data_IF_124177770762
#
_entry.id   IF_124177770762
#
_cell.length_a   1.000
_cell.length_b   1.000
_cell.length_c   1.000
_cell.angle_alpha   90.00
_cell.angle_beta   90.00
_cell.angle_gamma   90.00
#
_symmetry.space_group_name_H-M   'P 1'
#
loop_
_entity.id
_entity.type
_entity.pdbx_description
1 polymer ?
#
# COMPACT_ATOMS: atom_id res chain seq x y z
N UNK A 1 38.40 28.65 35.77
CA UNK A 1 38.55 27.47 34.70
C UNK A 1 37.38 27.57 33.76
N UNK A 2 37.20 27.83 32.88
CA UNK A 2 36.06 27.80 31.98
C UNK A 2 36.08 26.49 30.53
N UNK A 3 34.52 25.52 31.05
CA UNK A 3 34.71 24.72 29.94
C UNK A 3 33.51 25.27 29.06
N UNK A 4 34.16 25.79 27.82
CA UNK A 4 33.49 25.82 26.99
C UNK A 4 34.27 25.42 25.52
N UNK A 5 33.96 24.58 24.80
CA UNK A 5 34.19 24.53 23.26
C UNK A 5 33.96 22.81 22.80
N UNK A 6 32.99 22.31 23.37
CA UNK A 6 32.89 20.93 22.52
C UNK A 6 31.85 21.32 21.56
N UNK A 7 31.86 21.46 20.19
CA UNK A 7 31.16 22.05 18.96
C UNK A 7 31.20 20.27 18.22
N UNK A 8 29.78 19.67 19.22
CA UNK A 8 29.42 18.27 18.46
C UNK A 8 28.95 18.90 17.04
N UNK A 9 29.61 18.38 16.35
CA UNK A 9 29.31 18.40 14.37
C UNK A 9 28.63 17.17 14.40
N UNK A 10 26.91 17.34 14.77
CA UNK A 10 26.30 16.09 14.25
C UNK A 10 26.60 16.23 12.44
N UNK A 11 27.52 14.93 11.81
CA UNK A 11 27.51 14.97 10.77
C UNK A 11 26.10 14.19 10.34
N UNK A 12 25.82 14.29 9.27
CA UNK A 12 24.72 13.16 8.48
C UNK A 12 25.01 11.44 8.36
N UNK A 13 24.38 11.22 9.25
CA UNK A 13 24.47 9.53 9.64
C UNK A 13 23.12 8.64 10.12
N UNK A 14 21.85 9.67 9.34
CA UNK A 14 20.61 9.29 10.06
C UNK A 14 20.18 8.58 8.29
N UNK A 15 20.41 9.22 7.57
CA UNK A 15 20.30 8.84 5.77
C UNK A 15 20.51 7.61 5.02
N UNK A 16 21.39 6.70 5.77
CA UNK A 16 21.38 5.17 4.77
C UNK A 16 21.09 3.79 5.75
N UNK A 17 21.21 4.58 7.16
CA UNK A 17 20.50 3.62 8.02
C UNK A 17 19.01 3.22 7.78
N UNK A 18 17.89 4.49 7.61
CA UNK A 18 16.86 4.51 7.55
C UNK A 18 16.51 3.72 6.54
N UNK A 19 16.96 3.66 5.32
CA UNK A 19 16.53 3.56 4.16
C UNK A 19 16.72 1.97 4.05
N UNK A 20 17.86 1.40 4.61
CA UNK A 20 18.88 -0.15 4.70
C UNK A 20 17.56 -0.92 5.96
N UNK A 21 16.81 -0.29 7.32
CA UNK A 21 16.25 -0.53 7.85
C UNK A 21 14.90 -1.15 7.09
N UNK A 22 14.53 -0.12 6.69
CA UNK A 22 12.81 -0.40 5.83
C UNK A 22 13.34 -1.65 5.07
N UNK A 23 14.17 -1.67 4.19
CA UNK A 23 14.73 -2.67 3.07
C UNK A 23 14.55 -4.06 3.64
N UNK A 24 15.21 -4.18 5.07
CA UNK A 24 15.20 -5.39 5.89
C UNK A 24 14.48 -5.79 6.11
N UNK A 25 13.46 -4.52 6.82
CA UNK A 25 11.82 -4.59 7.81
C UNK A 25 11.17 -5.44 6.02
N UNK A 26 11.17 -4.95 5.37
CA UNK A 26 10.56 -5.48 4.16
C UNK A 26 10.59 -6.90 3.53
N UNK A 27 11.96 -6.94 3.64
CA UNK A 27 12.36 -8.50 3.45
C UNK A 27 12.16 -9.77 4.16
N UNK A 28 12.59 -8.80 5.77
CA UNK A 28 12.00 -9.96 6.64
C UNK A 28 10.97 -10.76 7.00
N UNK A 29 9.49 -9.22 6.32
CA UNK A 29 8.09 -9.72 6.34
C UNK A 29 7.82 -10.81 5.02
N UNK A 30 8.40 -10.20 4.15
CA UNK A 30 8.29 -11.68 3.29
C UNK A 30 8.49 -12.52 3.31
N UNK A 31 9.60 -12.82 4.14
CA UNK A 31 10.33 -14.00 4.24
C UNK A 31 9.18 -14.61 4.93
N UNK A 32 8.68 -14.05 6.22
CA UNK A 32 7.71 -14.71 6.88
C UNK A 32 6.10 -15.14 6.23
N UNK A 33 5.51 -13.87 5.22
CA UNK A 33 4.74 -14.20 3.90
C UNK A 33 4.58 -15.25 2.77
N UNK A 34 6.19 -16.05 2.74
CA UNK A 34 6.15 -17.01 2.43
C UNK A 34 6.10 -18.25 2.99
N UNK A 35 6.64 -18.16 4.34
CA UNK A 35 6.64 -19.47 4.93
C UNK A 35 5.13 -19.72 5.83
N UNK A 36 4.30 -18.85 5.78
CA UNK A 36 3.21 -18.57 6.93
C UNK A 36 2.31 -17.82 6.06
N UNK A 37 1.95 -17.45 4.68
CA UNK A 37 0.97 -16.71 4.26
C UNK A 37 0.73 -16.17 4.66
N UNK A 38 0.93 -14.82 5.98
CA UNK A 38 0.49 -14.26 7.15
C UNK A 38 1.00 -12.64 6.16
N UNK A 39 -0.17 -11.92 5.89
CA UNK A 39 0.22 -10.52 5.13
C UNK A 39 0.23 -9.64 6.57
N UNK A 40 0.80 -8.52 6.15
CA UNK A 40 1.34 -7.32 7.01
C UNK A 40 1.51 -6.45 6.12
N UNK A 41 1.86 -4.62 7.13
CA UNK A 41 1.76 -3.67 6.55
C UNK A 41 2.44 -2.61 7.39
N UNK A 42 3.20 -2.48 6.49
CA UNK A 42 4.00 -0.85 6.90
C UNK A 42 3.65 0.63 6.75
N UNK A 43 3.22 1.15 7.41
CA UNK A 43 3.06 2.46 7.48
C UNK A 43 4.28 3.67 7.57
N UNK A 44 4.39 4.03 6.24
CA UNK A 44 5.62 5.20 5.61
C UNK A 44 5.20 6.08 6.30
N UNK A 45 4.08 6.93 6.41
CA UNK A 45 3.93 7.91 6.95
C UNK A 45 4.29 8.00 8.59
N UNK A 46 4.11 7.14 9.22
CA UNK A 46 4.62 6.41 10.47
C UNK A 46 6.40 6.89 10.79
N UNK A 47 7.51 6.87 9.83
CA UNK A 47 8.33 6.74 9.69
C UNK A 47 9.09 8.37 9.65
N UNK A 48 10.54 7.95 10.56
CA UNK A 48 10.85 9.46 10.26
C UNK A 48 11.49 9.93 9.04
N UNK A 49 11.26 9.82 8.14
CA UNK A 49 11.40 10.03 6.58
C UNK A 49 11.91 11.47 6.14
N UNK A 50 12.83 11.88 5.59
CA UNK A 50 13.34 12.87 4.36
C UNK A 50 12.34 12.44 3.55
N UNK A 51 12.15 13.28 2.22
CA UNK A 51 11.59 13.32 1.34
C UNK A 51 12.76 12.67 0.10
N UNK A 52 13.81 12.75 0.57
CA UNK A 52 15.03 12.10 -0.11
C UNK A 52 14.98 10.34 0.05
N UNK A 53 14.70 10.00 0.87
CA UNK A 53 14.61 8.95 1.68
C UNK A 53 13.18 7.93 0.68
N UNK A 54 12.24 8.66 0.96
CA UNK A 54 10.97 8.24 0.49
C UNK A 54 11.21 7.87 -1.33
N UNK A 55 11.43 8.90 -1.77
CA UNK A 55 12.25 8.34 -3.57
C UNK A 55 12.97 7.84 -3.71
N UNK A 56 14.03 7.73 -2.92
CA UNK A 56 15.18 6.49 -2.63
C UNK A 56 14.16 5.09 -2.64
N UNK A 57 13.53 4.83 -1.48
CA UNK A 57 12.61 4.10 -1.49
C UNK A 57 11.59 3.56 -2.52
N UNK A 58 10.88 4.77 -3.18
CA UNK A 58 10.37 4.51 -4.38
C UNK A 58 11.09 3.99 -5.29
N UNK A 59 12.20 4.38 -5.72
CA UNK A 59 13.50 4.23 -6.92
C UNK A 59 13.76 2.81 -6.78
N UNK A 60 13.68 2.35 -5.47
CA UNK A 60 15.02 1.22 -4.99
C UNK A 60 13.78 -0.12 -4.97
N UNK A 61 12.51 -0.11 -4.55
CA UNK A 61 11.38 -0.57 -4.80
C UNK A 61 11.08 -0.80 -6.57
N UNK A 62 10.83 0.27 -6.79
CA UNK A 62 10.15 0.18 -8.14
C UNK A 62 9.06 -0.50 -8.19
N UNK A 63 8.51 -0.12 -10.09
CA UNK A 63 7.21 -0.44 -10.19
C UNK A 63 7.58 -1.48 -10.95
N UNK A 64 6.05 -3.00 -10.38
CA UNK A 64 6.40 -4.12 -11.34
C UNK A 64 4.82 -4.13 -11.91
N UNK A 65 4.76 -5.30 -12.53
CA UNK A 65 3.75 -5.44 -13.58
C UNK A 65 2.04 -4.88 -13.01
N UNK A 66 1.68 -5.00 -12.09
CA UNK A 66 0.46 -4.87 -11.72
C UNK A 66 0.22 -3.52 -10.77
N UNK A 67 -0.87 -2.58 -11.69
CA UNK A 67 -1.51 -1.22 -11.07
C UNK A 67 -2.75 -1.36 -10.79
N UNK A 68 -3.22 -0.98 -9.75
CA UNK A 68 -4.93 -1.24 -9.66
C UNK A 68 -4.84 0.43 -9.19
N UNK A 69 -6.60 0.88 -9.61
CA UNK A 69 -6.60 2.41 -9.10
C UNK A 69 -8.30 2.10 -8.71
N UNK A 70 -8.59 2.50 -6.80
CA UNK A 70 -9.94 2.39 -6.67
C UNK A 70 -10.25 3.59 -6.89
N UNK A 71 -11.41 4.00 -7.53
CA UNK A 71 -12.05 5.58 -7.38
C UNK A 71 -13.42 5.12 -6.68
N UNK A 72 -12.77 5.55 -5.62
CA UNK A 72 -14.17 5.96 -4.54
C UNK A 72 -14.00 7.62 -3.57
N UNK A 73 -14.92 7.53 -2.53
CA UNK A 73 -15.31 9.02 -1.89
C UNK A 73 -13.36 8.58 -1.19
N UNK A 74 -12.32 9.53 -1.85
CA UNK A 74 -10.61 8.98 -1.42
C UNK A 74 -10.40 8.24 -2.55
N UNK A 75 -9.39 7.99 -3.43
CA UNK A 75 -9.19 7.56 -4.50
C UNK A 75 -8.07 6.69 -3.79
N UNK A 76 -7.81 5.75 -4.12
CA UNK A 76 -6.35 5.14 -3.95
C UNK A 76 -5.60 4.53 -5.20
N UNK A 77 -3.99 4.45 -4.93
CA UNK A 77 -3.45 4.05 -6.27
C UNK A 77 -2.54 2.35 -5.55
N UNK A 78 -2.55 1.70 -5.80
CA UNK A 78 -1.74 0.70 -5.86
C UNK A 78 -1.23 0.20 -6.81
N UNK A 79 0.22 -0.57 -6.70
CA UNK A 79 1.66 -0.99 -7.25
C UNK A 79 2.19 -2.25 -7.18
N UNK A 80 2.26 -3.27 -7.76
CA UNK A 80 2.82 -4.22 -7.37
C UNK A 80 4.69 -3.00 -7.25
N UNK A 81 5.46 -3.84 -6.68
CA UNK A 81 6.70 -3.55 -6.60
C UNK A 81 7.42 -4.63 -8.06
N UNK A 82 9.04 -4.01 -8.39
CA UNK A 82 9.78 -5.09 -8.80
C UNK A 82 9.76 -6.65 -8.15
N UNK A 83 9.47 -6.26 -6.79
CA UNK A 83 9.30 -7.59 -5.56
C UNK A 83 8.30 -8.12 -5.53
N UNK A 84 7.74 -9.00 -6.41
CA UNK A 84 6.21 -9.41 -6.13
C UNK A 84 5.98 -10.28 -4.52
N UNK A 85 4.83 -10.12 -4.47
CA UNK A 85 4.21 -9.78 -3.32
C UNK A 85 4.67 -8.90 -1.89
N UNK A 86 5.29 -7.58 -2.83
CA UNK A 86 5.67 -6.26 -2.45
C UNK A 86 5.02 -5.38 -2.72
N UNK A 87 4.16 -4.71 -2.25
CA UNK A 87 2.88 -3.83 -2.95
C UNK A 87 3.09 -2.15 -2.23
N UNK A 88 2.96 -1.48 -3.07
CA UNK A 88 2.75 0.76 -2.42
C UNK A 88 1.25 0.24 -2.71
N UNK A 89 0.63 1.13 -1.71
CA UNK A 89 -0.16 1.47 -1.26
C UNK A 89 -0.79 2.90 -0.99
N UNK A 90 -0.87 3.85 -2.11
CA UNK A 90 -1.56 4.66 -1.73
C UNK A 90 -3.04 5.31 -1.37
N UNK A 91 -2.99 6.10 -0.33
CA UNK A 91 -4.57 6.37 0.21
C UNK A 91 -4.82 8.26 -0.07
N UNK A 92 -5.40 8.26 -0.61
CA UNK A 92 -5.84 9.83 -1.00
C UNK A 92 -6.92 10.22 -0.42
N UNK A 93 -7.30 11.45 -0.06
CA UNK A 93 -8.60 12.14 0.44
C UNK A 93 -9.25 12.70 -0.42
N UNK A 94 -10.01 13.07 -0.58
CA UNK A 94 -11.32 13.91 -1.71
C UNK A 94 -10.02 15.11 -2.34
N UNK A 95 -9.41 15.91 -1.72
CA UNK A 95 -8.81 17.04 -2.46
C UNK A 95 -7.32 16.91 -2.64
N UNK A 96 -7.40 15.39 -2.82
CA UNK A 96 -6.13 14.96 -3.29
C UNK A 96 -4.60 14.60 -2.76
N UNK A 97 -4.81 14.62 -1.40
CA UNK A 97 -3.85 14.45 -0.84
C UNK A 97 -3.48 13.16 0.18
N UNK A 98 -2.50 13.14 0.03
CA UNK A 98 -1.63 11.74 0.63
C UNK A 98 -2.08 11.24 2.31
N UNK A 99 -3.44 10.79 2.10
CA UNK A 99 -3.39 10.47 3.67
C UNK A 99 -2.84 8.93 4.50
N UNK A 100 -2.69 8.15 3.62
CA UNK A 100 -1.57 7.02 3.83
C UNK A 100 -0.67 6.33 2.77
N UNK A 101 0.11 5.96 2.97
CA UNK A 101 1.74 5.31 2.13
C UNK A 101 1.58 4.19 2.85
N UNK A 102 1.94 3.06 2.52
CA UNK A 102 1.99 1.91 2.94
C UNK A 102 2.72 0.76 1.99
N UNK A 103 3.52 0.59 2.58
CA UNK A 103 4.11 -0.68 1.59
C UNK A 103 2.82 -2.46 2.48
N UNK A 104 2.39 -2.79 1.57
CA UNK A 104 1.83 -4.13 2.06
C UNK A 104 2.70 -5.37 1.42
N UNK A 105 2.51 -6.13 2.07
CA UNK A 105 3.10 -7.78 1.90
C UNK A 105 1.82 -9.19 1.95
N UNK A 106 1.14 -9.64 0.56
CA UNK A 106 0.37 -9.96 0.40
C UNK A 106 0.39 -10.59 -0.77
N UNK A 107 0.21 -11.70 -1.38
CA UNK A 107 -0.47 -12.30 -2.81
C UNK A 107 -1.11 -11.25 -3.69
N UNK A 108 -2.43 -10.41 -3.15
CA UNK A 108 -2.86 -9.42 -3.63
C UNK A 108 -3.15 -8.66 -2.11
N UNK A 109 -3.59 -7.26 -2.20
CA UNK A 109 -3.53 -5.90 -1.31
C UNK A 109 -4.72 -6.61 -1.07
N UNK A 110 -5.26 -6.25 0.58
CA UNK A 110 -6.49 -6.50 0.71
C UNK A 110 -7.54 -5.46 0.38
N UNK A 111 -7.19 -4.59 0.23
CA UNK A 111 -8.01 -3.47 -0.76
C UNK A 111 -8.75 -3.95 -1.77
N UNK A 112 -8.17 -4.49 -2.23
CA UNK A 112 -8.64 -5.22 -3.65
C UNK A 112 -9.52 -6.18 -4.06
N UNK A 113 -9.69 -6.92 -2.45
CA UNK A 113 -10.94 -7.71 -2.47
C UNK A 113 -12.05 -7.43 -2.43
N UNK A 114 -13.11 -7.71 -3.37
CA UNK A 114 -14.22 -7.19 -3.53
C UNK A 114 -15.22 -8.33 -2.22
N UNK A 115 -15.63 -7.19 -1.25
CA UNK A 115 -16.20 -7.66 -0.20
C UNK A 115 -17.57 -8.88 -0.31
N UNK A 116 -17.73 -9.69 0.84
CA UNK A 116 -18.25 -11.01 0.53
C UNK A 116 -20.13 -10.25 0.08
N UNK A 117 -20.75 -9.32 0.98
CA UNK A 117 -22.25 -8.30 0.75
C UNK A 117 -21.87 -8.10 -1.18
N UNK A 118 -20.90 -7.32 -1.38
CA UNK A 118 -21.06 -6.25 -2.49
C UNK A 118 -20.96 -7.35 -3.76
N UNK A 119 -20.47 -8.96 -3.32
CA UNK A 119 -20.38 -10.07 -4.40
C UNK A 119 -21.95 -10.77 -4.45
N UNK A 120 -22.55 -10.70 -2.82
CA UNK A 120 -24.28 -10.96 -2.90
C UNK A 120 -25.03 -10.27 -3.93
N UNK A 121 -24.89 -8.81 -3.41
CA UNK A 121 -25.60 -7.75 -3.88
C UNK A 121 -25.51 -7.69 -5.87
N UNK A 122 -24.13 -7.88 -5.87
CA UNK A 122 -24.14 -7.99 -7.53
C UNK A 122 -24.30 -9.47 -8.09
N UNK A 123 -24.61 -10.35 -7.50
CA UNK A 123 -25.31 -11.73 -8.14
C UNK A 123 -26.58 -11.08 -8.49
N UNK A 124 -27.63 -10.57 -7.37
CA UNK A 124 -28.63 -10.24 -7.30
C UNK A 124 -29.36 -9.40 -8.58
N UNK A 125 -28.09 -8.50 -8.32
CA UNK A 125 -28.18 -7.47 -9.83
C UNK A 125 -28.07 -7.84 -11.23
N UNK A 126 -27.15 -9.18 -11.19
CA UNK A 126 -27.08 -9.92 -12.36
C UNK A 126 -28.17 -10.64 -13.08
N UNK A 127 -28.89 -11.25 -12.26
CA UNK A 127 -29.92 -12.23 -11.91
C UNK A 127 -31.42 -11.21 -12.47
N UNK A 128 -31.54 -10.00 -11.84
CA UNK A 128 -32.69 -9.42 -12.52
C UNK A 128 -32.53 -8.79 -13.97
N UNK A 129 -30.95 -8.52 -14.17
CA UNK A 129 -30.46 -8.31 -15.42
C UNK A 129 -31.28 -8.97 -16.50
N UNK A 130 -30.60 -10.54 -16.32
CA UNK A 130 -30.90 -11.68 -17.14
C UNK A 130 -32.66 -11.79 -17.52
N UNK A 131 -33.51 -11.52 -16.48
CA UNK A 131 -34.72 -11.71 -16.66
C UNK A 131 -35.55 -10.36 -17.27
N UNK A 132 -34.90 -9.25 -17.24
CA UNK A 132 -34.94 -7.94 -18.25
C UNK A 132 -34.99 -8.21 -19.24
N UNK A 133 -33.55 -9.05 -19.73
CA UNK A 133 -33.31 -9.32 -21.22
C UNK A 133 -34.11 -10.57 -21.55
N UNK A 134 -34.65 -11.42 -21.19
CA UNK A 134 -35.09 -12.13 -21.34
C UNK A 134 -36.97 -11.78 -21.80
N UNK A 135 -37.23 -10.75 -21.44
CA UNK A 135 -38.48 -10.21 -22.05
C UNK A 135 -39.70 -11.06 -20.64
N UNK A 136 -39.60 -11.67 -19.54
CA UNK A 136 -39.98 -12.42 -18.79
C UNK A 136 -40.31 -11.59 -17.51
N UNK A 137 -41.89 -10.99 -17.23
CA UNK A 137 -42.29 -10.15 -16.46
C UNK A 137 -41.49 -10.92 -15.06
N UNK A 138 -41.57 -9.46 -14.30
CA UNK A 138 -40.85 -9.67 -12.70
C UNK A 138 -42.47 -10.20 -12.19
N UNK A 139 -42.09 -10.81 -11.70
CA UNK A 139 -43.42 -11.34 -10.69
C UNK A 139 -43.79 -10.35 -9.41
N UNK A 140 -44.63 -9.83 -8.30
CA UNK A 140 -44.68 -9.00 -7.67
C UNK A 140 -44.40 -8.87 -5.88
#
# INVERSE_FOLDING_TARGET
>A
MSLQDIHIRVADAHTVGSLDAILNEIASRLHDFVDTGATSLIDLKSLPFSAEEYEGLRATLGRGEVTARLDSIGDSEIYETRFPGVWWVTHYNVEGDIVADLIEIASVPAIVHSQPEDIYVGLARLRQTLTSVRGEPVEP
#
